data_IF_407994374402
#
_entry.id   IF_407994374402
#
_cell.length_a   1.000
_cell.length_b   1.000
_cell.length_c   1.000
_cell.angle_alpha   90.00
_cell.angle_beta   90.00
_cell.angle_gamma   90.00
#
_symmetry.space_group_name_H-M   'P 1'
#
loop_
_entity.id
_entity.type
_entity.pdbx_description
1 polymer ?
#
# COMPACT_ATOMS: atom_id res chain seq x y z
N UNK A 1 -1.50 40.30 -2.89
CA UNK A 1 -2.11 39.20 -3.13
C UNK A 1 -3.19 38.54 -2.05
N UNK A 2 -4.44 38.85 -2.58
CA UNK A 2 -5.85 38.35 -1.80
C UNK A 2 -5.77 36.50 -2.20
N UNK A 3 -5.49 36.03 -1.53
CA UNK A 3 -6.35 34.57 -2.17
C UNK A 3 -7.87 34.85 -1.70
N UNK A 4 -8.53 34.26 -2.84
CA UNK A 4 -9.75 34.87 -2.69
C UNK A 4 -10.68 33.22 -2.32
N UNK A 5 -11.01 33.45 -0.79
CA UNK A 5 -11.57 33.05 -0.08
C UNK A 5 -12.63 31.62 -0.61
N UNK A 6 -13.21 32.72 -1.50
CA UNK A 6 -14.42 31.87 -2.14
C UNK A 6 -14.33 30.65 -2.85
N UNK A 7 -12.94 30.85 -4.54
CA UNK A 7 -12.39 29.66 -4.45
C UNK A 7 -11.73 28.30 -4.24
N UNK A 8 -11.21 28.69 -2.59
CA UNK A 8 -10.95 27.88 -1.41
C UNK A 8 -12.03 27.05 -0.95
N UNK A 9 -12.73 27.45 -0.58
CA UNK A 9 -14.47 26.82 0.23
C UNK A 9 -14.70 26.13 -1.24
N UNK A 10 -15.10 26.41 -2.69
CA UNK A 10 -15.39 25.76 -3.46
C UNK A 10 -15.04 24.48 -4.01
N UNK A 11 -13.43 24.64 -3.38
CA UNK A 11 -12.41 23.47 -3.72
C UNK A 11 -12.79 22.52 -2.32
N UNK A 12 -12.36 22.88 -1.35
CA UNK A 12 -12.94 21.95 -0.05
C UNK A 12 -14.07 21.83 -0.30
N UNK A 13 -14.97 21.94 -0.63
CA UNK A 13 -16.56 21.52 -0.63
C UNK A 13 -16.47 20.59 -2.19
N UNK A 14 -16.15 20.61 -3.30
CA UNK A 14 -15.63 19.66 -4.03
C UNK A 14 -14.41 18.30 -3.54
N UNK A 15 -13.87 18.62 -2.90
CA UNK A 15 -13.02 17.62 -2.11
C UNK A 15 -13.67 16.50 -1.33
N UNK A 16 -14.37 16.99 -0.22
CA UNK A 16 -15.00 16.73 0.75
C UNK A 16 -16.54 15.68 0.50
N UNK A 17 -17.18 16.04 -1.15
CA UNK A 17 -17.62 15.67 -1.74
C UNK A 17 -17.05 14.87 -2.42
N UNK A 18 -16.35 14.47 -3.42
CA UNK A 18 -15.08 13.64 -4.05
C UNK A 18 -14.88 12.40 -2.97
N UNK A 19 -14.35 12.65 -1.48
CA UNK A 19 -14.21 11.62 -0.29
C UNK A 19 -15.22 11.26 -0.20
N UNK A 20 -16.92 11.73 -0.07
CA UNK A 20 -18.11 11.69 0.29
C UNK A 20 -18.38 10.12 -0.58
N UNK A 21 -18.05 9.90 -2.35
CA UNK A 21 -18.43 9.16 -3.15
C UNK A 21 -17.51 8.25 -3.07
N UNK A 22 -16.06 8.29 -2.57
CA UNK A 22 -15.09 7.42 -2.53
C UNK A 22 -15.57 6.29 -1.61
N UNK A 23 -16.22 6.83 -0.32
CA UNK A 23 -16.62 6.12 0.81
C UNK A 23 -18.18 5.52 0.55
N UNK A 24 -19.17 5.48 -0.33
CA UNK A 24 -19.88 5.06 -0.64
C UNK A 24 -19.30 3.94 -2.10
N UNK A 25 -18.19 4.09 -2.98
CA UNK A 25 -17.46 3.46 -3.59
C UNK A 25 -16.75 1.88 -2.82
N UNK A 26 -16.06 2.56 -1.56
CA UNK A 26 -15.85 1.24 -0.64
C UNK A 26 -16.82 0.41 -0.02
N UNK A 27 -17.95 1.09 0.83
CA UNK A 27 -19.09 0.20 0.84
C UNK A 27 -19.67 -0.42 -0.20
N UNK A 28 -19.90 -0.02 -1.67
CA UNK A 28 -20.65 -0.92 -2.54
C UNK A 28 -19.51 -1.71 -2.47
N UNK A 29 -18.31 -1.76 -3.70
CA UNK A 29 -16.99 -2.53 -3.37
C UNK A 29 -17.13 -3.74 -2.45
N UNK A 30 -17.20 -3.54 -1.31
CA UNK A 30 -17.50 -4.17 0.16
C UNK A 30 -18.56 -5.25 -0.03
N UNK A 31 -19.79 -4.85 -0.57
CA UNK A 31 -20.95 -5.71 -0.86
C UNK A 31 -20.98 -6.42 -1.77
N UNK A 32 -20.46 -5.76 -3.01
CA UNK A 32 -20.28 -6.31 -4.29
C UNK A 32 -19.52 -6.94 -4.99
N UNK A 33 -18.57 -7.03 -4.35
CA UNK A 33 -17.27 -7.34 -5.08
C UNK A 33 -16.83 -6.67 -6.34
N UNK A 34 -16.21 -7.71 -7.06
CA UNK A 34 -15.71 -7.29 -8.74
C UNK A 34 -16.81 -6.69 -9.43
N UNK A 35 -18.45 -7.31 -9.00
CA UNK A 35 -19.27 -7.03 -9.69
C UNK A 35 -19.97 -5.81 -9.63
N UNK A 36 -19.64 -4.91 -8.84
CA UNK A 36 -20.14 -3.17 -8.71
C UNK A 36 -20.39 -2.82 -9.62
N UNK A 37 -21.53 -1.75 -9.48
CA UNK A 37 -21.80 -1.21 -10.90
C UNK A 37 -21.31 0.30 -10.43
N UNK A 38 -21.27 1.29 -11.25
CA UNK A 38 -21.64 2.28 -11.12
C UNK A 38 -22.80 3.29 -10.44
N UNK A 39 -24.14 2.16 -10.95
CA UNK A 39 -25.30 2.07 -10.54
C UNK A 39 -25.41 2.03 -9.12
N UNK A 40 -24.95 0.58 -8.66
CA UNK A 40 -24.63 0.64 -6.68
C UNK A 40 -24.20 1.31 -6.19
N UNK A 41 -22.74 2.19 -6.57
CA UNK A 41 -22.21 3.54 -6.23
C UNK A 41 -22.92 4.42 -5.87
N UNK A 42 -23.56 4.89 -7.06
CA UNK A 42 -24.36 5.82 -6.68
C UNK A 42 -25.70 5.92 -6.22
N UNK A 43 -26.32 4.63 -5.84
CA UNK A 43 -27.53 4.51 -4.92
C UNK A 43 -26.94 4.02 -3.31
N UNK A 44 -25.56 3.99 -3.29
CA UNK A 44 -24.69 3.91 -2.05
C UNK A 44 -24.48 5.15 -1.94
N UNK A 45 -24.03 5.97 -2.17
CA UNK A 45 -23.81 7.32 -2.31
C UNK A 45 -25.63 8.40 -1.81
N UNK A 46 -26.62 7.70 -2.29
CA UNK A 46 -28.12 8.30 -1.98
C UNK A 46 -27.85 9.36 -3.18
N UNK A 47 -27.27 9.29 -4.48
CA UNK A 47 -26.97 10.21 -5.43
C UNK A 47 -27.60 9.75 -7.00
N UNK A 48 -27.98 10.77 -7.75
CA UNK A 48 -28.35 10.44 -9.12
C UNK A 48 -26.90 9.87 -9.88
N UNK A 49 -27.14 8.82 -10.58
CA UNK A 49 -25.77 8.57 -11.67
C UNK A 49 -25.04 9.51 -12.35
N UNK A 50 -26.04 10.61 -13.07
CA UNK A 50 -25.01 11.84 -13.70
C UNK A 50 -23.96 12.70 -12.74
N UNK A 51 -24.96 12.80 -11.06
CA UNK A 51 -23.83 13.29 -10.32
C UNK A 51 -22.58 13.04 -9.94
N UNK A 52 -22.26 11.56 -9.88
CA UNK A 52 -21.40 10.65 -9.46
C UNK A 52 -20.98 11.24 -11.15
N UNK A 53 -21.06 11.20 -11.98
CA UNK A 53 -20.00 10.98 -13.55
C UNK A 53 -19.58 12.66 -13.49
N UNK A 54 -19.92 13.61 -12.91
CA UNK A 54 -19.66 14.95 -12.68
C UNK A 54 -18.28 15.28 -11.52
N UNK A 55 -17.99 14.06 -10.94
CA UNK A 55 -16.51 13.85 -10.11
C UNK A 55 -15.98 12.74 -11.01
N UNK A 56 -16.19 11.87 -11.73
CA UNK A 56 -15.47 10.63 -12.09
C UNK A 56 -15.72 10.52 -13.87
N UNK A 57 -14.60 10.87 -14.61
CA UNK A 57 -15.30 10.35 -16.10
C UNK A 57 -15.88 8.69 -16.10
N UNK A 58 -15.25 7.64 -16.00
CA UNK A 58 -15.91 6.78 -15.76
C UNK A 58 -15.88 5.70 -14.26
N UNK A 59 -15.92 4.43 -14.76
CA UNK A 59 -15.89 3.51 -13.29
C UNK A 59 -14.53 3.38 -13.28
N UNK A 60 -13.50 3.17 -14.52
CA UNK A 60 -11.79 3.24 -13.64
C UNK A 60 -11.14 4.43 -13.32
N UNK A 61 -11.91 5.83 -13.76
CA UNK A 61 -11.53 6.59 -12.67
C UNK A 61 -11.85 7.03 -11.50
N UNK A 62 -12.81 6.69 -11.06
CA UNK A 62 -13.42 5.87 -9.88
C UNK A 62 -12.70 5.05 -9.05
N UNK A 63 -11.74 4.24 -9.59
CA UNK A 63 -11.29 2.70 -9.23
C UNK A 63 -9.78 2.94 -9.03
N UNK A 64 -9.17 4.26 -9.73
CA UNK A 64 -7.99 4.63 -9.40
C UNK A 64 -7.87 5.83 -8.39
N UNK A 65 -8.79 6.29 -8.00
CA UNK A 65 -9.08 7.25 -7.07
C UNK A 65 -9.00 6.59 -5.58
N UNK A 66 -9.93 5.18 -5.90
CA UNK A 66 -10.10 3.94 -4.65
C UNK A 66 -9.01 3.24 -4.11
N UNK A 67 -8.02 3.02 -5.35
CA UNK A 67 -6.21 2.41 -5.31
C UNK A 67 -5.57 3.38 -4.61
N UNK A 68 -5.76 4.73 -4.90
CA UNK A 68 -5.06 5.94 -4.43
C UNK A 68 -5.44 6.10 -3.06
N UNK A 69 -6.25 6.02 -2.63
CA UNK A 69 -7.24 6.35 -1.31
C UNK A 69 -6.47 5.14 -0.64
N UNK A 70 -6.82 3.76 -0.60
CA UNK A 70 -6.15 2.85 -0.05
C UNK A 70 -4.89 2.57 0.03
N UNK A 71 -4.27 3.20 -1.00
CA UNK A 71 -2.55 3.34 -0.82
C UNK A 71 -2.21 4.55 0.33
N UNK A 72 -3.19 5.47 0.47
CA UNK A 72 -2.58 6.41 1.38
C UNK A 72 -3.01 5.81 2.52
N UNK A 73 -4.26 5.12 2.78
CA UNK A 73 -4.06 4.33 4.40
C UNK A 73 -3.27 3.33 4.66
N UNK A 74 -3.15 3.12 3.65
CA UNK A 74 -1.34 1.75 3.77
C UNK A 74 -0.15 2.75 4.41
N UNK A 75 0.18 3.64 3.96
CA UNK A 75 1.15 4.06 3.85
C UNK A 75 1.00 4.74 5.63
N UNK A 76 -0.50 5.38 6.10
CA UNK A 76 -0.42 6.12 7.52
C UNK A 76 -0.46 4.75 8.35
N UNK A 77 -0.69 3.64 8.57
CA UNK A 77 -0.75 2.49 8.72
C UNK A 77 0.73 2.04 8.78
N UNK A 78 1.41 2.49 8.10
CA UNK A 78 2.83 1.43 8.08
C UNK A 78 4.10 2.52 8.49
N UNK A 79 3.49 4.36 8.78
CA UNK A 79 4.03 5.20 9.61
C UNK A 79 4.74 4.67 11.00
N UNK A 80 4.10 3.48 11.48
CA UNK A 80 4.58 3.36 13.56
C UNK A 80 6.09 2.17 12.84
N UNK A 81 5.87 1.68 11.59
CA UNK A 81 7.01 0.91 11.38
C UNK A 81 8.41 1.76 10.88
N UNK A 82 8.17 3.01 10.64
CA UNK A 82 9.31 3.75 10.37
C UNK A 82 9.69 4.18 11.85
N UNK A 83 9.27 4.11 12.91
CA UNK A 83 9.76 4.02 14.70
C UNK A 83 11.19 4.07 14.10
N UNK A 84 12.49 5.22 14.39
CA UNK A 84 13.95 4.34 14.86
C UNK A 84 14.26 3.86 16.16
N UNK A 85 13.17 3.47 16.90
CA UNK A 85 13.29 2.85 18.36
C UNK A 85 12.78 1.57 17.89
N UNK A 86 12.75 0.86 16.97
CA UNK A 86 12.07 -0.31 16.52
C UNK A 86 13.05 -0.93 16.28
N UNK A 87 13.69 -2.32 16.61
CA UNK A 87 14.89 -3.38 15.66
C UNK A 87 13.61 -3.61 14.74
N UNK A 88 15.12 -4.03 13.78
CA UNK A 88 14.50 -4.48 12.13
C UNK A 88 13.42 -5.07 11.93
N UNK A 89 13.85 -6.15 12.88
CA UNK A 89 12.45 -7.57 13.09
C UNK A 89 11.06 -7.03 13.44
N UNK A 90 10.96 -6.09 14.30
CA UNK A 90 9.66 -5.42 14.73
C UNK A 90 9.38 -4.41 13.62
N UNK A 91 10.18 -3.64 12.99
CA UNK A 91 9.57 -2.53 11.86
C UNK A 91 9.24 -3.59 10.79
N UNK A 92 9.94 -4.91 9.92
CA UNK A 92 9.17 -5.63 9.44
C UNK A 92 7.71 -6.20 9.60
N UNK A 93 7.92 -6.81 10.69
CA UNK A 93 6.55 -7.19 11.41
C UNK A 93 5.27 -5.99 11.54
N UNK A 94 5.74 -4.99 12.02
CA UNK A 94 5.22 -3.53 11.93
C UNK A 94 3.95 -3.28 10.63
N UNK A 95 5.26 -3.25 9.52
CA UNK A 95 4.97 -3.14 8.11
C UNK A 95 4.00 -4.44 7.72
N UNK A 96 4.57 -5.60 7.83
CA UNK A 96 3.71 -6.65 7.04
C UNK A 96 2.09 -6.48 7.77
N UNK A 97 2.36 -6.88 8.99
CA UNK A 97 0.87 -6.91 10.12
C UNK A 97 -0.37 -5.66 9.26
N UNK A 98 0.43 -4.48 9.13
CA UNK A 98 -0.32 -3.22 8.28
C UNK A 98 -1.07 -3.62 7.03
N UNK A 99 -0.19 -4.39 6.10
CA UNK A 99 -0.56 -4.83 5.08
C UNK A 99 -1.85 -5.84 5.21
N UNK A 100 -1.12 -6.76 5.36
CA UNK A 100 -2.36 -8.47 5.91
C UNK A 100 -3.83 -7.52 6.56
N UNK A 101 -3.42 -7.06 8.20
CA UNK A 101 -4.62 -6.15 8.41
C UNK A 101 -5.61 -5.81 7.41
N UNK A 102 -4.96 -4.65 6.68
CA UNK A 102 -5.65 -3.70 5.71
C UNK A 102 -6.76 -4.69 4.73
N UNK A 103 -6.01 -5.15 4.03
CA UNK A 103 -6.46 -6.66 2.97
C UNK A 103 -7.30 -7.57 3.83
N UNK A 104 -7.11 -7.86 5.08
CA UNK A 104 -8.08 -8.59 5.89
C UNK A 104 -9.38 -7.93 6.29
N UNK A 105 -9.16 -6.58 6.36
CA UNK A 105 -10.63 -5.59 6.93
C UNK A 105 -11.89 -5.80 5.66
N UNK A 106 -11.52 -5.50 4.56
CA UNK A 106 -12.42 -5.76 3.46
C UNK A 106 -11.76 -6.51 1.93
N UNK A 107 -11.88 -7.93 2.17
CA UNK A 107 -11.11 -9.01 1.30
C UNK A 107 -11.81 -8.46 -0.54
N UNK A 108 -13.36 -8.37 -0.09
CA UNK A 108 -13.87 -7.95 -1.78
C UNK A 108 -13.26 -6.35 -2.74
N UNK A 109 -12.61 -5.58 -1.75
CA UNK A 109 -12.02 -4.45 -1.79
C UNK A 109 -10.76 -4.66 -2.39
N UNK A 110 -10.12 -6.17 -1.22
CA UNK A 110 -8.64 -6.29 -1.61
C UNK A 110 -8.81 -7.28 -3.34
N UNK A 111 -9.65 -7.62 -3.39
CA UNK A 111 -9.98 -8.76 -4.26
C UNK A 111 -10.03 -8.12 -5.79
N UNK A 112 -10.72 -7.02 -5.61
CA UNK A 112 -11.27 -5.86 -6.66
C UNK A 112 -9.72 -5.14 -7.09
N UNK A 113 -8.95 -4.61 -6.11
CA UNK A 113 -7.81 -3.93 -6.35
C UNK A 113 -6.65 -5.12 -7.02
N UNK A 114 -6.47 -6.41 -6.80
CA UNK A 114 -5.61 -7.19 -6.97
C UNK A 114 -6.02 -7.67 -8.19
N UNK A 115 -7.38 -8.02 -8.64
CA UNK A 115 -7.98 -8.64 -9.63
C UNK A 115 -8.58 -7.99 -10.57
N UNK A 116 -8.23 -6.56 -10.69
CA UNK A 116 -8.64 -5.48 -11.54
C UNK A 116 -7.38 -5.52 -12.75
N UNK A 117 -7.37 -6.74 -13.53
CA UNK A 117 -6.95 -6.64 -14.96
C UNK A 117 -8.15 -6.14 -15.69
N UNK A 118 -9.15 -4.89 -14.93
CA UNK A 118 -10.28 -4.38 -15.56
C UNK A 118 -9.66 -3.29 -16.32
N UNK A 119 -8.83 -2.82 -15.86
CA UNK A 119 -8.06 -1.68 -16.74
C UNK A 119 -7.71 -2.08 -18.28
N UNK A 120 -8.29 -1.92 -19.01
CA UNK A 120 -7.95 -2.31 -20.64
C UNK A 120 -6.89 -2.04 -20.95
N UNK A 121 -6.49 -2.67 -21.74
CA UNK A 121 -4.53 -2.61 -22.42
C UNK A 121 -4.34 -1.50 -22.49
N UNK A 122 -5.37 -0.28 -22.70
CA UNK A 122 -5.03 0.75 -23.25
C UNK A 122 -4.60 2.01 -22.30
N UNK A 123 -4.83 1.73 -21.12
CA UNK A 123 -3.74 2.54 -20.24
C UNK A 123 -2.40 1.76 -19.93
N UNK A 124 -0.98 2.06 -19.99
CA UNK A 124 0.06 1.68 -20.08
C UNK A 124 0.58 1.33 -18.67
N UNK A 125 -0.38 1.33 -17.30
CA UNK A 125 -0.41 1.04 -15.93
C UNK A 125 -1.79 0.17 -15.46
N UNK A 126 -1.18 -1.04 -15.02
CA UNK A 126 -2.07 -1.34 -14.20
C UNK A 126 -2.00 -0.90 -12.45
N UNK A 127 -2.60 -0.23 -12.05
CA UNK A 127 -2.77 0.99 -11.05
C UNK A 127 -2.17 -0.02 -9.90
N UNK A 128 -2.00 -1.27 -9.79
CA UNK A 128 -1.80 -1.84 -8.61
C UNK A 128 -0.38 -2.85 -9.00
N UNK A 129 -0.04 -2.97 -10.10
CA UNK A 129 1.26 -3.52 -10.37
C UNK A 129 2.09 -1.19 -10.17
N UNK A 130 1.93 -0.53 -10.66
CA UNK A 130 2.17 1.15 -10.42
C UNK A 130 2.12 1.16 -8.97
N UNK A 131 1.35 1.08 -8.63
CA UNK A 131 1.11 1.50 -7.09
C UNK A 131 2.09 0.40 -6.29
N UNK A 132 2.33 -0.99 -6.61
CA UNK A 132 3.57 -1.89 -5.59
C UNK A 132 4.45 -1.59 -6.19
N UNK A 133 4.81 -0.81 -7.44
CA UNK A 133 6.41 -0.28 -8.04
C UNK A 133 6.61 1.23 -7.23
N UNK A 134 5.39 1.62 -6.95
CA UNK A 134 5.41 3.38 -6.21
C UNK A 134 6.38 2.97 -4.76
N UNK A 135 5.24 1.62 -4.20
CA UNK A 135 5.53 0.97 -2.63
C UNK A 135 7.00 0.70 -2.40
N UNK A 136 7.33 0.07 -3.70
CA UNK A 136 8.72 -0.69 -3.58
C UNK A 136 9.79 0.41 -4.16
N UNK A 137 9.76 1.18 -4.64
CA UNK A 137 10.80 1.89 -4.89
C UNK A 137 11.25 3.31 -3.89
N UNK A 138 9.54 3.46 -2.68
CA UNK A 138 10.28 4.37 -1.61
C UNK A 138 10.94 3.36 -0.73
N UNK A 139 10.47 2.25 -0.55
CA UNK A 139 10.93 1.00 0.41
C UNK A 139 12.57 1.40 0.08
N UNK A 140 13.06 1.17 -1.77
CA UNK A 140 14.44 0.82 -2.09
C UNK A 140 14.96 2.09 -1.71
N UNK A 141 14.79 3.56 -1.28
CA UNK A 141 14.98 4.83 -0.96
C UNK A 141 15.44 4.57 0.30
N UNK A 142 14.60 4.09 1.10
CA UNK A 142 14.20 4.01 2.76
C UNK A 142 16.13 3.04 2.85
N UNK A 143 16.06 1.78 2.37
CA UNK A 143 17.00 0.94 2.40
C UNK A 143 18.05 1.69 1.97
N UNK A 144 18.37 2.42 0.88
CA UNK A 144 19.35 3.23 0.40
C UNK A 144 20.29 4.37 0.95
N UNK A 145 19.28 5.04 1.69
CA UNK A 145 19.58 6.24 2.51
C UNK A 145 20.07 5.59 3.61
N UNK A 146 20.18 4.27 4.01
CA UNK A 146 20.96 3.70 5.47
C UNK A 146 21.77 2.45 5.04
N UNK A 147 22.12 2.44 3.66
CA UNK A 147 22.86 1.61 3.60
C UNK A 147 23.94 2.51 2.82
N UNK A 148 25.73 1.67 2.38
CA UNK A 148 26.65 2.27 1.88
C UNK A 148 26.05 2.69 0.32
N UNK A 149 26.86 3.43 -0.09
CA UNK A 149 26.06 4.03 -1.66
C UNK A 149 26.54 3.15 -2.96
N UNK A 150 27.04 1.58 -2.62
CA UNK A 150 27.64 0.63 -3.82
C UNK A 150 26.36 -0.25 -3.84
N UNK A 151 25.44 -0.04 -2.83
CA UNK A 151 24.19 -1.10 -2.44
C UNK A 151 22.79 -0.76 -3.18
N UNK A 152 23.18 0.28 -4.11
CA UNK A 152 21.39 1.35 -4.75
C UNK A 152 20.83 0.27 -5.46
N UNK A 153 21.43 -0.83 -6.23
CA UNK A 153 21.30 -1.92 -7.17
C UNK A 153 20.35 -2.99 -6.32
N UNK A 154 20.95 -3.43 -5.47
CA UNK A 154 20.98 -4.85 -4.51
C UNK A 154 19.58 -4.22 -3.32
N UNK A 155 19.69 -3.18 -3.00
CA UNK A 155 17.96 -2.27 -2.52
C UNK A 155 17.00 -2.05 -3.06
N UNK A 156 16.94 -1.91 -4.50
CA UNK A 156 15.95 -2.22 -5.47
C UNK A 156 15.50 -3.34 -5.61
N UNK A 157 16.33 -4.51 -5.55
CA UNK A 157 15.61 -5.58 -5.84
C UNK A 157 15.32 -6.11 -4.19
N UNK A 158 15.34 -6.31 -3.39
CA UNK A 158 15.18 -6.43 -2.09
C UNK A 158 13.69 -5.72 -1.56
N UNK A 159 13.81 -4.17 -1.92
CA UNK A 159 12.52 -3.91 -1.62
C UNK A 159 11.68 -4.60 -2.70
N UNK A 160 11.38 -5.00 -4.05
CA UNK A 160 10.80 -5.44 -5.14
C UNK A 160 10.47 -6.81 -4.78
N UNK A 161 11.61 -7.30 -4.34
CA UNK A 161 11.63 -8.94 -3.69
C UNK A 161 10.47 -9.11 -2.48
N UNK A 162 10.19 -7.99 -1.33
CA UNK A 162 9.98 -8.13 0.32
C UNK A 162 8.56 -7.46 -0.73
N UNK A 163 8.05 -6.75 -1.09
CA UNK A 163 7.20 -6.57 -1.79
C UNK A 163 5.74 -7.17 -2.00
N UNK A 164 6.86 -7.69 -2.91
CA UNK A 164 5.82 -9.20 -4.25
C UNK A 164 6.26 -10.57 -3.70
N UNK A 165 6.48 -10.66 -2.25
CA UNK A 165 6.35 -11.50 -1.11
C UNK A 165 5.37 -11.68 -0.26
N UNK A 166 5.26 -10.22 0.45
CA UNK A 166 4.22 -9.61 1.23
C UNK A 166 2.80 -9.89 0.22
N UNK A 167 2.57 -9.40 -0.63
CA UNK A 167 1.20 -9.12 -1.60
C UNK A 167 0.82 -11.03 -2.09
N UNK A 168 1.98 -11.48 -2.56
CA UNK A 168 1.78 -13.00 -3.27
C UNK A 168 1.28 -13.91 -1.87
N UNK A 169 2.00 -13.40 -0.68
CA UNK A 169 1.18 -15.09 0.36
C UNK A 169 -0.25 -14.20 1.12
N UNK A 170 -0.08 -13.02 0.83
CA UNK A 170 -1.42 -12.54 1.32
C UNK A 170 -2.56 -12.74 0.64
N UNK A 171 -2.36 -12.58 -0.67
CA UNK A 171 -3.01 -12.89 -1.83
C UNK A 171 -3.29 -14.54 -2.19
N UNK A 172 -2.36 -15.46 -1.76
CA UNK A 172 -2.58 -16.83 -1.63
C UNK A 172 -3.43 -16.97 -0.29
N UNK A 173 -3.00 -16.58 1.00
CA UNK A 173 -4.26 -16.56 2.33
C UNK A 173 -5.38 -16.11 2.17
N UNK A 174 -5.48 -15.03 1.38
CA UNK A 174 -7.18 -15.03 1.23
C UNK A 174 -7.54 -15.76 0.61
N UNK A 175 -7.70 -16.64 -0.54
CA UNK A 175 -7.84 -17.64 -1.13
C UNK A 175 -8.24 -18.94 -0.27
N UNK A 176 -7.02 -19.90 0.46
CA UNK A 176 -7.28 -20.63 0.94
C UNK A 176 -7.63 -21.00 2.59
N UNK A 177 -7.21 -19.35 3.65
CA UNK A 177 -8.03 -19.59 4.76
C UNK A 177 -7.04 -20.31 6.00
N UNK A 178 -6.53 -21.09 5.07
CA UNK A 178 -5.65 -22.33 5.80
C UNK A 178 -5.36 -21.97 6.99
N UNK A 179 -4.46 -20.91 7.20
CA UNK A 179 -3.55 -20.52 8.63
C UNK A 179 -4.56 -19.11 8.96
N UNK A 180 -4.36 -18.81 10.27
CA UNK A 180 -4.58 -17.89 11.49
C UNK A 180 -3.77 -16.35 10.75
N UNK A 181 -3.84 -14.99 10.59
CA UNK A 181 -3.61 -14.05 10.02
C UNK A 181 -2.29 -13.38 11.31
N UNK A 182 -2.53 -13.75 12.29
CA UNK A 182 -1.44 -13.19 13.18
C UNK A 182 -0.05 -14.47 13.00
N UNK A 183 -0.64 -16.06 12.64
CA UNK A 183 0.50 -17.00 11.89
C UNK A 183 0.72 -16.46 10.54
N UNK A 184 0.15 -16.17 9.45
CA UNK A 184 0.63 -15.34 8.08
C UNK A 184 2.23 -14.29 8.79
N UNK A 185 1.72 -13.28 9.11
CA UNK A 185 2.70 -12.48 9.91
C UNK A 185 3.46 -12.65 10.08
N UNK A 186 3.36 -13.87 11.77
CA UNK A 186 4.62 -14.33 11.89
C UNK A 186 5.80 -15.09 11.05
N UNK A 187 4.85 -15.77 9.98
CA UNK A 187 5.73 -17.23 9.43
C UNK A 187 6.54 -15.72 7.96
N UNK A 188 5.60 -14.57 7.52
CA UNK A 188 6.47 -13.40 6.66
C UNK A 188 7.41 -12.81 6.84
N UNK A 189 6.97 -12.39 8.89
CA UNK A 189 8.07 -11.23 9.55
C UNK A 189 9.31 -12.20 9.55
N UNK A 190 9.27 -13.87 9.44
CA UNK A 190 10.50 -14.91 9.71
C UNK A 190 10.92 -14.69 8.18
N UNK A 191 10.53 -14.99 7.48
CA UNK A 191 11.10 -15.57 5.96
C UNK A 191 11.75 -13.86 5.52
N UNK A 192 11.16 -12.80 5.67
CA UNK A 192 11.25 -11.41 5.33
C UNK A 192 12.81 -11.03 5.94
N UNK A 193 12.86 -10.93 7.11
CA UNK A 193 13.44 -10.99 7.82
C UNK A 193 15.12 -11.86 8.28
N UNK A 194 14.73 -13.33 7.56
CA UNK A 194 15.47 -14.28 7.14
C UNK A 194 16.50 -13.67 5.67
N UNK A 195 15.66 -13.63 4.94
CA UNK A 195 15.81 -12.93 3.51
C UNK A 195 17.18 -11.30 3.49
N UNK A 196 16.40 -10.66 3.82
CA UNK A 196 17.51 -9.15 4.30
C UNK A 196 18.13 -9.04 5.05
N UNK A 197 18.62 -10.11 6.49
CA UNK A 197 19.89 -10.55 7.04
C UNK A 197 20.88 -10.90 6.51
N UNK A 198 20.93 -12.00 5.51
CA UNK A 198 21.41 -12.33 4.47
C UNK A 198 21.89 -11.36 3.68
N UNK A 199 20.77 -10.79 3.29
CA UNK A 199 21.34 -9.72 2.23
C UNK A 199 22.18 -8.50 2.30
N UNK A 200 21.65 -7.98 4.14
CA UNK A 200 22.87 -7.44 4.70
C UNK A 200 24.23 -7.81 4.71
N UNK A 201 24.25 -9.06 5.06
CA UNK A 201 25.40 -10.16 5.30
C UNK A 201 26.18 -9.73 3.86
N UNK A 202 25.65 -9.96 2.87
CA UNK A 202 26.35 -10.15 1.60
C UNK A 202 27.26 -9.18 1.33
N UNK A 203 26.59 -8.01 1.86
CA UNK A 203 27.05 -6.30 1.62
C UNK A 203 28.33 -6.30 3.26
N UNK A 204 28.25 -6.93 4.07
CA UNK A 204 29.29 -7.14 5.19
C UNK A 204 28.41 -5.81 6.54
N UNK A 205 27.54 -6.20 6.24
CA UNK A 205 26.60 -5.30 7.43
C UNK A 205 25.40 -6.79 7.98
N UNK A 206 25.87 -6.52 9.41
CA UNK A 206 25.36 -7.05 10.48
C UNK A 206 24.84 -6.30 11.20
N UNK A 207 23.20 -6.36 11.21
CA UNK A 207 22.50 -5.91 12.29
C UNK A 207 21.70 -6.49 13.60
N UNK A 208 21.80 -6.23 14.22
CA UNK A 208 20.81 -6.90 15.85
C UNK A 208 19.46 -7.02 15.06
N UNK A 209 18.59 -8.33 15.18
CA UNK A 209 17.16 -7.64 14.65
C UNK A 209 16.40 -6.97 15.92
N UNK A 210 16.81 -7.00 16.94
CA UNK A 210 16.05 -6.36 18.34
C UNK A 210 16.38 -5.20 18.96
N UNK A 211 17.65 -4.75 18.59
CA UNK A 211 18.36 -3.57 18.40
C UNK A 211 17.75 -2.38 17.78
N UNK A 212 17.61 -1.18 18.01
CA UNK A 212 17.26 0.29 16.74
C UNK A 212 18.14 -0.01 16.55
N UNK A 213 18.39 0.61 14.94
CA UNK A 213 18.94 0.87 14.00
C UNK A 213 20.16 2.25 14.28
N UNK A 214 21.20 1.75 14.71
CA UNK A 214 22.23 3.33 15.01
C UNK A 214 22.62 3.65 13.79
N UNK A 215 21.87 4.46 12.62
CA UNK A 215 22.38 5.02 11.61
C UNK A 215 23.16 5.63 11.53
N UNK A 216 23.95 6.42 12.47
CA UNK A 216 25.09 7.00 12.97
C UNK A 216 26.84 6.12 12.64
N UNK A 217 26.40 5.05 13.30
CA UNK A 217 27.55 3.72 13.49
C UNK A 217 27.23 2.63 12.08
N UNK A 218 26.22 3.06 11.14
CA UNK A 218 26.66 2.28 10.14
C UNK A 218 27.50 3.51 8.79
N UNK A 219 27.38 4.37 9.00
CA UNK A 219 27.97 5.35 7.99
C UNK A 219 29.54 5.48 8.13
N UNK A 220 29.98 4.43 9.30
CA UNK A 220 31.57 4.48 9.76
C UNK A 220 32.59 3.43 10.30
N UNK A 221 31.39 2.55 9.11
CA UNK A 221 32.43 1.24 9.13
C UNK A 221 32.19 1.19 7.27
N UNK A 222 33.25 1.58 6.62
CA UNK A 222 34.07 1.91 5.57
C UNK A 222 35.35 1.00 5.30
#
# INVERSE_FOLDING_TARGET
MTRDGRAERWRSHREQRREAFLDASFRALARHGSEVTMADIAAEAGVAKPRLYRYFADKNDLFIAVADRTLRTLEQRMLPALDPGLGPRRAIRTAVAAYVHLVAENPNVAWFLIGSGFVDRSHDADPVLGNSRKVAAALARLLAANLPSGAAGATAAWAHATVGAVKASTEWWLRTRDLGENALIDHLTTFLWGGMDAALRSEGIVLDPDEPIDLVSVKGRV
#
